data_IF_886527877811
#
_entry.id   IF_886527877811
#
_cell.length_a   1.000
_cell.length_b   1.000
_cell.length_c   1.000
_cell.angle_alpha   90.00
_cell.angle_beta   90.00
_cell.angle_gamma   90.00
#
_symmetry.space_group_name_H-M   'P 1'
#
loop_
_entity.id
_entity.type
_entity.pdbx_description
1 polymer ?
#
# COMPACT_ATOMS: atom_id res chain seq x y z
N UNK A 1 -30.82 -8.91 23.75
CA UNK A 1 -29.99 -8.24 23.32
C UNK A 1 -29.10 -7.58 24.28
N UNK A 2 -28.25 -8.44 24.75
CA UNK A 2 -28.19 -8.38 26.59
C UNK A 2 -26.44 -7.68 27.23
N UNK A 3 -26.18 -7.05 27.65
CA UNK A 3 -25.22 -6.53 28.43
C UNK A 3 -24.19 -6.52 27.52
N UNK A 4 -23.52 -7.47 26.79
CA UNK A 4 -21.97 -7.45 26.21
C UNK A 4 -21.87 -6.59 24.84
N UNK A 5 -22.97 -5.91 24.00
CA UNK A 5 -23.20 -5.11 23.03
C UNK A 5 -23.12 -3.59 23.97
N UNK A 6 -23.56 -3.06 25.23
CA UNK A 6 -23.52 -2.21 25.76
C UNK A 6 -21.87 -2.40 26.40
N UNK A 7 -21.42 -3.17 26.42
CA UNK A 7 -19.65 -3.62 26.83
C UNK A 7 -18.56 -2.93 26.08
N UNK A 8 -19.00 -3.00 25.15
CA UNK A 8 -18.01 -2.72 23.36
C UNK A 8 -18.60 -1.41 23.13
N UNK A 9 -19.72 -0.86 23.03
CA UNK A 9 -20.03 0.09 22.71
C UNK A 9 -19.48 1.37 23.39
N UNK A 10 -18.84 1.61 24.67
CA UNK A 10 -18.79 2.89 26.16
C UNK A 10 -17.41 2.88 25.73
N UNK A 11 -16.40 1.54 25.44
CA UNK A 11 -14.85 1.77 24.73
C UNK A 11 -15.33 2.49 23.49
N UNK A 12 -15.51 2.22 22.16
CA UNK A 12 -15.75 2.58 21.18
C UNK A 12 -16.44 3.94 21.05
N UNK A 13 -17.43 4.56 21.83
CA UNK A 13 -17.81 6.00 22.58
C UNK A 13 -16.69 6.97 22.94
N UNK A 14 -15.78 6.44 23.76
CA UNK A 14 -15.23 6.65 24.29
C UNK A 14 -13.71 7.04 22.95
N UNK A 15 -13.31 6.31 22.36
CA UNK A 15 -12.71 6.34 20.93
C UNK A 15 -13.06 7.91 20.25
N UNK A 16 -14.28 7.83 19.75
CA UNK A 16 -14.86 8.39 18.93
C UNK A 16 -15.28 10.15 19.78
N UNK A 17 -15.13 10.07 20.86
CA UNK A 17 -15.44 10.90 21.64
C UNK A 17 -13.80 11.65 21.68
N UNK A 18 -12.76 11.02 21.75
CA UNK A 18 -11.86 11.37 22.00
C UNK A 18 -11.42 12.07 20.38
N UNK A 19 -11.51 11.83 19.82
CA UNK A 19 -11.11 11.59 18.07
C UNK A 19 -11.50 12.72 18.04
N UNK A 20 -12.85 13.33 18.00
CA UNK A 20 -13.80 14.21 17.89
C UNK A 20 -12.84 15.10 18.48
N UNK A 21 -12.42 15.19 20.02
CA UNK A 21 -12.15 16.58 19.59
C UNK A 21 -10.07 16.74 19.57
N UNK A 22 -9.86 15.37 19.63
CA UNK A 22 -8.34 15.94 19.21
C UNK A 22 -7.77 15.99 17.72
N UNK A 23 -8.43 15.16 16.95
CA UNK A 23 -8.09 15.52 15.65
C UNK A 23 -8.10 17.08 14.78
N UNK A 24 -9.20 17.58 15.51
CA UNK A 24 -9.37 19.34 15.15
C UNK A 24 -8.47 20.32 16.03
N UNK A 25 -8.00 19.77 17.48
CA UNK A 25 -7.85 20.70 18.21
C UNK A 25 -6.13 20.56 18.23
N UNK A 26 -5.40 19.24 18.27
CA UNK A 26 -3.95 18.62 18.12
C UNK A 26 -3.73 18.26 16.83
N UNK A 27 -4.23 17.68 16.29
CA UNK A 27 -3.81 16.96 14.74
C UNK A 27 -3.65 17.93 13.73
N UNK A 28 -4.88 18.94 13.78
CA UNK A 28 -5.02 20.18 12.50
C UNK A 28 -4.52 20.97 12.70
N UNK A 29 -3.16 21.09 14.03
CA UNK A 29 -2.31 21.76 13.88
C UNK A 29 -0.92 21.49 13.07
N UNK A 30 -0.60 20.09 12.34
CA UNK A 30 -0.02 19.55 11.46
C UNK A 30 -0.18 20.12 10.26
N UNK A 31 -1.41 20.11 9.36
CA UNK A 31 -1.55 20.80 8.62
C UNK A 31 -2.12 22.45 8.59
N UNK A 32 -2.28 23.05 9.38
CA UNK A 32 -3.31 24.16 10.00
C UNK A 32 -1.96 25.30 10.13
N UNK A 33 -1.90 26.30 9.75
CA UNK A 33 -0.95 27.50 10.53
C UNK A 33 -1.39 27.76 12.16
N UNK A 34 -0.62 27.95 12.97
CA UNK A 34 -0.43 27.95 14.49
C UNK A 34 -0.80 29.06 14.81
N UNK A 35 -1.23 30.09 14.16
CA UNK A 35 -2.23 31.16 14.58
C UNK A 35 -3.78 30.46 14.52
N UNK A 36 -4.31 29.64 14.10
CA UNK A 36 -5.51 29.18 14.03
C UNK A 36 -6.25 28.47 15.59
N UNK A 37 -5.29 28.28 16.71
CA UNK A 37 -5.07 27.48 17.89
C UNK A 37 -4.66 28.13 19.05
N UNK A 38 -5.38 28.16 20.29
CA UNK A 38 -5.00 28.80 21.23
C UNK A 38 -3.62 28.08 21.63
N UNK A 39 -3.06 29.08 22.29
CA UNK A 39 -1.85 29.35 23.20
C UNK A 39 -1.50 27.74 23.83
N UNK A 40 -2.57 27.54 24.80
CA UNK A 40 -2.35 26.55 25.19
C UNK A 40 -1.96 25.03 24.60
N UNK A 41 -2.65 24.71 23.51
CA UNK A 41 -3.06 23.79 22.45
C UNK A 41 -1.61 23.67 21.74
N UNK A 42 -1.01 24.95 21.07
CA UNK A 42 0.30 25.23 21.09
C UNK A 42 1.66 24.59 22.13
N UNK A 43 1.38 25.31 23.15
CA UNK A 43 2.24 24.82 24.33
C UNK A 43 2.19 23.47 24.21
N UNK A 44 1.06 22.70 24.53
CA UNK A 44 0.75 21.40 25.09
C UNK A 44 1.94 20.39 23.47
N UNK A 45 1.79 20.96 22.21
CA UNK A 45 2.49 20.07 21.25
C UNK A 45 4.20 20.59 21.65
N UNK A 46 4.41 21.32 21.59
CA UNK A 46 5.72 21.44 21.81
C UNK A 46 6.03 21.21 23.18
N UNK A 47 5.37 20.96 23.91
CA UNK A 47 5.95 20.14 25.54
C UNK A 47 6.03 19.19 24.76
N UNK A 48 4.61 18.03 24.24
CA UNK A 48 5.27 16.57 23.70
C UNK A 48 6.35 16.63 22.79
N UNK A 49 6.59 17.58 21.59
CA UNK A 49 7.61 17.59 20.90
C UNK A 49 8.90 17.57 21.79
N UNK A 50 9.46 18.29 22.46
CA UNK A 50 9.98 18.18 23.63
C UNK A 50 10.72 17.08 24.26
N UNK A 51 9.70 16.73 25.08
CA UNK A 51 9.68 15.58 26.14
C UNK A 51 9.95 14.16 25.23
N UNK A 52 9.67 13.97 24.20
CA UNK A 52 9.16 12.81 23.46
C UNK A 52 10.24 12.61 21.91
N UNK A 53 10.50 13.86 21.61
CA UNK A 53 11.34 13.94 20.54
C UNK A 53 10.61 13.38 19.23
N UNK A 54 9.68 13.65 18.83
CA UNK A 54 9.00 13.03 17.81
C UNK A 54 9.35 13.52 16.66
N UNK A 55 9.55 13.50 15.87
CA UNK A 55 10.11 13.51 14.55
C UNK A 55 8.79 13.54 13.58
N UNK A 56 8.15 13.50 13.82
CA UNK A 56 6.65 13.39 12.62
C UNK A 56 6.06 15.05 13.02
N UNK A 57 5.83 15.18 13.85
CA UNK A 57 5.48 16.58 14.70
C UNK A 57 6.85 17.89 14.60
N UNK A 58 7.60 17.80 14.65
CA UNK A 58 8.43 18.55 14.39
C UNK A 58 9.38 18.83 12.59
N UNK A 59 9.14 17.83 12.33
CA UNK A 59 9.84 17.55 11.05
C UNK A 59 8.60 17.56 9.67
N UNK A 60 7.42 17.14 10.51
CA UNK A 60 5.94 17.43 9.08
C UNK A 60 6.28 16.64 8.34
N UNK A 61 6.85 15.28 8.14
CA UNK A 61 7.09 14.87 6.56
C UNK A 61 5.73 14.65 5.84
N UNK A 62 5.78 14.87 4.35
CA UNK A 62 4.48 15.03 3.56
C UNK A 62 3.61 14.38 3.71
N UNK A 63 3.88 13.09 3.86
CA UNK A 63 2.85 11.72 4.11
C UNK A 63 2.04 11.63 5.31
N UNK A 64 2.83 12.02 6.49
CA UNK A 64 2.12 12.30 7.63
C UNK A 64 1.17 13.30 7.54
N UNK A 65 1.74 14.38 6.86
CA UNK A 65 0.84 15.90 6.64
C UNK A 65 -0.77 14.98 5.93
N UNK A 66 -0.19 14.24 5.29
CA UNK A 66 -1.01 13.44 4.06
C UNK A 66 -2.34 12.40 4.85
N UNK A 67 -1.53 11.65 5.74
CA UNK A 67 -2.44 11.06 6.82
C UNK A 67 -3.73 11.78 7.83
N UNK A 68 -3.07 12.94 8.06
CA UNK A 68 -3.77 13.83 9.00
C UNK A 68 -4.71 14.69 8.32
N UNK A 69 -4.54 15.13 6.54
CA UNK A 69 -5.77 15.49 6.09
C UNK A 69 -6.58 14.47 5.81
N UNK A 70 -6.21 13.40 5.27
CA UNK A 70 -7.43 12.11 5.56
C UNK A 70 -8.25 11.69 7.04
N UNK A 71 -7.48 12.11 8.09
CA UNK A 71 -8.66 11.87 9.24
C UNK A 71 -9.27 12.95 9.19
N UNK A 72 -8.43 14.39 8.95
CA UNK A 72 -9.32 15.92 9.56
C UNK A 72 -10.96 15.68 8.12
N UNK A 73 -10.59 15.15 6.40
CA UNK A 73 -11.17 15.18 6.07
C UNK A 73 -12.58 14.06 5.72
N UNK A 74 -12.21 13.18 6.21
CA UNK A 74 -13.18 11.94 6.00
C UNK A 74 -12.92 10.93 7.00
N UNK A 75 -12.04 10.86 8.26
CA UNK A 75 -12.12 9.92 9.52
C UNK A 75 -13.14 11.04 10.53
N UNK A 76 -12.73 11.94 10.74
CA UNK A 76 -12.98 12.96 11.72
C UNK A 76 -15.00 13.54 11.56
N UNK A 77 -15.49 13.22 10.39
CA UNK A 77 -16.99 13.38 10.05
C UNK A 77 -17.38 11.94 10.27
N UNK A 78 -16.71 10.77 9.84
CA UNK A 78 -17.16 9.75 10.13
C UNK A 78 -17.15 9.55 11.46
N UNK A 79 -16.30 9.87 12.56
CA UNK A 79 -16.24 9.96 14.19
C UNK A 79 -17.43 10.08 14.18
N UNK A 80 -17.63 11.23 14.04
CA UNK A 80 -18.86 12.37 14.47
C UNK A 80 -20.28 11.28 14.19
N UNK A 81 -20.08 10.98 12.97
CA UNK A 81 -21.27 10.70 12.33
C UNK A 81 -21.53 8.60 13.61
N UNK A 82 -20.63 8.61 13.73
CA UNK A 82 -20.65 7.35 14.69
C UNK A 82 -20.80 7.53 16.29
N UNK A 83 -20.23 8.94 16.56
CA UNK A 83 -20.56 9.06 18.03
C UNK A 83 -22.51 9.55 18.15
N UNK A 84 -22.71 10.35 17.45
CA UNK A 84 -24.30 10.48 17.36
C UNK A 84 -24.85 9.09 17.00
N UNK A 85 -24.82 8.72 15.95
CA UNK A 85 -25.22 6.98 15.86
C UNK A 85 -25.31 6.16 17.29
N UNK A 86 -24.09 6.02 18.04
CA UNK A 86 -24.09 5.66 19.14
C UNK A 86 -25.37 6.28 20.61
N UNK A 87 -24.74 7.64 20.35
CA UNK A 87 -25.38 8.07 21.63
C UNK A 87 -27.12 8.48 20.97
N UNK A 88 -27.46 7.88 19.97
CA UNK A 88 -28.69 7.76 19.50
C UNK A 88 -29.39 6.40 19.46
N UNK A 89 -28.71 5.74 19.38
CA UNK A 89 -28.95 4.07 18.90
C UNK A 89 -29.10 3.65 17.39
N UNK A 90 -28.64 4.53 16.71
CA UNK A 90 -29.00 4.70 15.15
C UNK A 90 -28.65 2.96 14.83
N UNK A 91 -30.06 2.64 13.94
CA UNK A 91 -29.40 1.30 13.30
C UNK A 91 -28.26 0.92 12.29
N UNK A 92 -27.61 1.70 11.83
CA UNK A 92 -26.23 2.15 10.72
C UNK A 92 -25.21 2.49 11.56
N UNK A 93 -25.08 2.32 12.89
CA UNK A 93 -23.66 2.59 13.58
C UNK A 93 -22.72 1.45 13.12
N UNK A 94 -23.31 0.04 13.36
CA UNK A 94 -22.63 -1.17 13.08
C UNK A 94 -21.80 -0.79 11.82
N UNK A 95 -22.50 -0.43 10.72
CA UNK A 95 -21.96 -0.14 9.02
C UNK A 95 -20.91 1.26 9.10
N UNK A 96 -21.08 2.40 9.88
CA UNK A 96 -20.41 3.77 9.73
C UNK A 96 -19.04 3.07 10.54
N UNK A 97 -19.26 2.36 11.40
CA UNK A 97 -18.22 2.16 12.73
C UNK A 97 -17.24 0.71 11.73
N UNK A 98 -18.25 0.00 10.86
CA UNK A 98 -16.91 -0.62 10.31
C UNK A 98 -16.41 -0.10 8.88
N UNK A 99 -16.85 0.96 8.47
CA UNK A 99 -16.27 1.66 7.63
C UNK A 99 -15.10 3.02 8.50
N UNK A 100 -15.51 3.00 9.38
CA UNK A 100 -14.11 3.63 9.94
C UNK A 100 -13.07 3.15 10.37
N UNK A 101 -13.58 1.80 10.97
CA UNK A 101 -12.50 0.57 11.30
C UNK A 101 -11.66 0.18 9.96
N UNK A 102 -12.62 -0.24 8.99
CA UNK A 102 -11.47 -0.56 7.56
C UNK A 102 -10.95 0.64 6.91
N UNK A 103 -10.94 2.21 7.66
CA UNK A 103 -10.66 3.06 6.95
C UNK A 103 -9.22 3.11 7.51
N UNK A 104 -8.90 2.76 9.32
CA UNK A 104 -8.02 3.56 10.01
C UNK A 104 -6.67 1.94 9.56
N UNK A 105 -7.82 1.09 9.43
CA UNK A 105 -7.22 -0.35 8.53
C UNK A 105 -6.40 -0.25 7.44
N UNK A 106 -7.21 0.26 6.76
CA UNK A 106 -6.17 -0.12 4.94
C UNK A 106 -5.63 1.01 4.91
N UNK A 107 -5.28 1.66 5.58
CA UNK A 107 -4.03 2.47 4.83
C UNK A 107 -2.67 1.47 5.34
N UNK A 108 -2.77 0.79 6.70
CA UNK A 108 -1.81 0.26 7.01
C UNK A 108 -2.08 -1.24 6.68
N UNK A 109 -3.08 -1.76 6.46
CA UNK A 109 -3.24 -3.28 5.94
C UNK A 109 -3.35 -3.58 4.86
N UNK A 110 -3.10 -1.90 3.52
CA UNK A 110 -2.68 -2.36 2.24
C UNK A 110 -1.20 -2.33 2.42
N UNK A 111 -0.43 -1.22 3.23
CA UNK A 111 0.82 -1.61 3.04
C UNK A 111 1.58 -2.80 3.48
N UNK A 112 1.14 -3.41 4.53
CA UNK A 112 1.29 -4.46 5.21
C UNK A 112 1.07 -6.04 4.48
N UNK A 113 -0.44 -5.99 3.72
CA UNK A 113 -0.98 -6.91 2.45
C UNK A 113 0.12 -7.05 1.31
N UNK A 114 0.95 -5.78 0.74
CA UNK A 114 1.52 -5.70 -0.53
C UNK A 114 2.97 -5.91 0.24
N UNK A 115 3.26 -5.34 1.43
CA UNK A 115 4.77 -6.47 1.97
C UNK A 115 4.42 -7.86 1.97
N UNK A 116 3.68 -8.74 2.75
CA UNK A 116 3.62 -9.98 2.86
C UNK A 116 3.67 -10.56 1.30
N UNK A 117 2.71 -9.96 0.22
CA UNK A 117 2.88 -10.62 -1.44
C UNK A 117 3.98 -10.34 -1.38
N UNK A 118 4.81 -8.80 -1.27
CA UNK A 118 6.24 -8.68 -2.08
C UNK A 118 7.31 -9.36 -1.27
N UNK A 119 7.07 -10.69 -0.19
CA UNK A 119 8.01 -11.40 0.56
C UNK A 119 7.68 -12.20 -0.44
N UNK A 120 6.36 -12.90 -0.51
CA UNK A 120 5.70 -13.88 -1.07
C UNK A 120 6.25 -14.56 -2.63
N UNK A 121 6.62 -12.90 -3.08
CA UNK A 121 7.38 -13.01 -4.52
C UNK A 121 8.75 -13.02 -4.62
N UNK A 122 9.10 -12.17 -3.59
CA UNK A 122 10.52 -12.44 -3.63
C UNK A 122 11.20 -13.79 -3.52
N UNK A 123 10.24 -14.58 -2.81
CA UNK A 123 11.02 -16.18 -2.57
C UNK A 123 9.97 -16.91 -3.88
N UNK A 124 8.75 -17.10 -4.09
CA UNK A 124 8.28 -17.70 -5.17
C UNK A 124 8.92 -17.44 -6.58
N UNK A 125 8.98 -16.01 -7.00
CA UNK A 125 10.02 -15.93 -8.20
C UNK A 125 11.03 -16.77 -8.27
N UNK A 126 12.06 -16.27 -7.78
CA UNK A 126 13.72 -17.40 -7.84
C UNK A 126 13.28 -18.95 -7.97
N UNK A 127 12.09 -19.32 -6.94
CA UNK A 127 12.66 -20.48 -6.80
C UNK A 127 11.41 -21.38 -7.83
N UNK A 128 10.49 -20.98 -8.21
CA UNK A 128 9.71 -21.45 -8.76
C UNK A 128 9.22 -21.11 -10.06
N UNK A 129 9.10 -19.62 -10.52
CA UNK A 129 9.03 -18.99 -11.36
C UNK A 129 10.16 -19.35 -12.76
N UNK A 130 11.84 -18.92 -12.25
CA UNK A 130 13.24 -19.10 -12.54
C UNK A 130 13.05 -20.78 -13.34
N UNK A 131 12.30 -21.98 -12.96
CA UNK A 131 12.29 -23.24 -13.51
C UNK A 131 11.02 -22.91 -14.36
N UNK A 132 10.70 -22.18 -15.19
CA UNK A 132 10.08 -22.15 -16.13
C UNK A 132 11.17 -21.84 -17.46
N UNK A 133 12.30 -20.54 -16.79
CA UNK A 133 13.33 -20.38 -17.88
C UNK A 133 14.39 -20.66 -17.90
N UNK A 134 14.87 -21.51 -16.84
CA UNK A 134 16.20 -22.42 -16.52
C UNK A 134 16.04 -23.96 -16.41
N UNK A 135 17.26 -24.29 -16.87
CA UNK A 135 17.27 -26.16 -16.55
C UNK A 135 17.03 -26.40 -15.01
N UNK A 136 16.23 -27.27 -14.75
CA UNK A 136 15.88 -28.09 -13.94
C UNK A 136 17.08 -28.85 -13.23
N UNK A 137 18.25 -28.67 -13.58
CA UNK A 137 19.59 -29.01 -12.82
C UNK A 137 19.94 -28.11 -11.70
N UNK A 138 19.23 -27.05 -12.42
CA UNK A 138 19.76 -25.42 -11.05
C UNK A 138 18.74 -25.44 -9.66
N UNK A 139 17.93 -26.98 -9.63
CA UNK A 139 17.19 -26.98 -8.72
C UNK A 139 17.06 -27.66 -7.76
N UNK A 140 16.72 -27.51 -6.37
CA UNK A 140 16.66 -28.64 -5.53
C UNK A 140 15.47 -29.65 -6.19
N UNK A 141 15.92 -30.92 -6.02
CA UNK A 141 14.74 -31.87 -6.13
C UNK A 141 13.03 -31.32 -5.59
N UNK A 142 13.25 -31.07 -4.12
CA UNK A 142 12.27 -30.86 -3.82
C UNK A 142 11.11 -29.56 -4.47
N UNK A 143 11.50 -28.93 -5.01
CA UNK A 143 10.99 -27.88 -5.61
C UNK A 143 10.46 -27.89 -6.92
N UNK A 144 11.10 -29.28 -7.51
CA UNK A 144 10.91 -29.78 -8.94
C UNK A 144 9.44 -30.47 -9.05
N UNK A 145 9.76 -31.49 -7.82
CA UNK A 145 8.71 -32.19 -7.43
C UNK A 145 7.44 -31.58 -7.03
N UNK A 146 7.71 -29.95 -5.97
CA UNK A 146 6.39 -29.52 -5.85
C UNK A 146 5.87 -28.90 -7.31
N UNK A 147 7.02 -28.32 -8.24
CA UNK A 147 6.64 -27.64 -9.33
C UNK A 147 5.44 -28.74 -10.17
N UNK A 148 6.11 -30.32 -10.12
CA UNK A 148 5.31 -30.87 -10.97
C UNK A 148 3.99 -31.90 -10.43
N UNK A 149 3.90 -31.82 -8.99
CA UNK A 149 2.48 -31.42 -8.19
C UNK A 149 1.91 -30.74 -8.88
N UNK A 150 2.31 -29.49 -8.60
CA UNK A 150 1.33 -28.12 -9.05
C UNK A 150 0.37 -28.70 -10.42
N UNK A 151 1.37 -28.69 -11.13
CA UNK A 151 0.98 -29.19 -13.01
C UNK A 151 0.04 -30.16 -13.16
N UNK A 152 0.35 -31.08 -12.65
CA UNK A 152 -0.78 -32.07 -12.04
C UNK A 152 -2.00 -31.96 -11.45
N UNK A 153 -2.33 -30.95 -10.34
CA UNK A 153 -3.22 -30.70 -9.63
C UNK A 153 -4.19 -29.71 -10.07
N UNK A 154 -3.37 -29.01 -11.10
CA UNK A 154 -4.19 -27.39 -11.56
C UNK A 154 -4.16 -27.64 -12.79
N UNK A 155 -3.66 -28.56 -13.43
CA UNK A 155 -3.62 -28.57 -14.97
C UNK A 155 -3.21 -27.52 -15.56
N UNK A 156 -2.16 -26.63 -15.43
CA UNK A 156 -1.60 -25.51 -15.74
C UNK A 156 -0.73 -25.55 -16.98
N UNK A 157 -1.51 -25.89 -18.20
CA UNK A 157 -0.79 -25.85 -19.58
C UNK A 157 0.54 -24.66 -19.64
N UNK A 158 0.27 -23.43 -18.83
CA UNK A 158 1.15 -22.45 -19.13
C UNK A 158 2.80 -22.69 -18.59
N UNK A 159 2.57 -24.04 -17.77
CA UNK A 159 3.67 -24.56 -17.05
C UNK A 159 4.21 -26.04 -17.92
N UNK A 160 3.38 -26.09 -18.23
CA UNK A 160 3.65 -28.09 -18.93
C UNK A 160 3.79 -27.12 -20.37
N UNK A 161 3.71 -26.46 -21.70
CA UNK A 161 3.73 -26.24 -22.62
C UNK A 161 4.65 -25.43 -22.73
N UNK A 162 5.12 -24.29 -22.13
CA UNK A 162 6.08 -23.20 -21.68
C UNK A 162 5.71 -22.05 -23.10
N UNK A 163 4.43 -21.57 -23.46
CA UNK A 163 4.83 -20.93 -24.74
C UNK A 163 5.43 -19.68 -24.67
N UNK A 164 5.86 -19.42 -25.40
CA UNK A 164 7.06 -18.27 -25.69
C UNK A 164 6.35 -17.08 -25.13
N UNK A 165 5.17 -16.37 -25.53
CA UNK A 165 4.99 -15.22 -24.82
C UNK A 165 5.14 -15.19 -23.13
N UNK A 166 4.62 -16.61 -22.69
CA UNK A 166 4.24 -17.17 -21.43
C UNK A 166 6.07 -16.97 -20.37
N UNK A 167 6.61 -17.65 -21.53
CA UNK A 167 8.38 -17.73 -21.06
C UNK A 167 8.62 -16.17 -20.87
N UNK A 168 8.89 -15.55 -22.30
CA UNK A 168 9.15 -13.75 -21.98
C UNK A 168 8.21 -13.05 -21.00
N UNK A 169 7.25 -12.91 -20.74
CA UNK A 169 6.71 -12.44 -19.56
C UNK A 169 7.27 -13.27 -18.21
N UNK A 170 7.76 -14.12 -17.59
CA UNK A 170 8.73 -14.64 -16.36
C UNK A 170 9.89 -14.44 -16.50
N UNK A 171 10.53 -13.97 -17.99
CA UNK A 171 12.07 -13.09 -17.86
C UNK A 171 11.84 -11.30 -17.52
N UNK A 172 10.49 -11.34 -18.06
CA UNK A 172 9.93 -9.46 -17.25
C UNK A 172 9.82 -9.81 -15.96
N UNK A 173 9.58 -10.86 -15.25
CA UNK A 173 9.40 -11.31 -14.04
C UNK A 173 10.46 -11.03 -13.35
N UNK A 174 11.25 -11.86 -14.02
CA UNK A 174 12.76 -12.28 -13.18
C UNK A 174 13.28 -11.05 -13.06
N UNK A 175 13.31 -9.93 -14.19
CA UNK A 175 14.41 -9.05 -14.24
C UNK A 175 13.85 -7.44 -13.89
N UNK A 176 12.90 -7.14 -13.72
CA UNK A 176 12.18 -6.40 -13.92
C UNK A 176 11.44 -6.20 -12.43
N UNK A 177 10.14 -7.28 -12.70
CA UNK A 177 9.47 -7.47 -11.25
C UNK A 177 9.69 -7.75 -9.38
N UNK A 178 10.67 -8.88 -9.74
CA UNK A 178 11.47 -9.15 -8.87
C UNK A 178 12.28 -8.54 -7.85
N UNK A 179 13.39 -7.47 -8.61
CA UNK A 179 14.09 -6.44 -8.00
C UNK A 179 13.26 -5.18 -7.59
N UNK A 180 12.12 -4.88 -8.19
CA UNK A 180 10.87 -4.08 -7.65
C UNK A 180 10.68 -4.28 -6.98
N UNK A 181 9.86 -5.75 -6.62
CA UNK A 181 9.27 -6.57 -5.67
C UNK A 181 10.68 -5.98 -4.40
N UNK A 182 11.78 -6.08 -4.19
CA UNK A 182 12.86 -6.09 -3.02
C UNK A 182 12.77 -4.78 -2.58
N UNK A 183 13.00 -3.42 -3.70
CA UNK A 183 12.77 -2.43 -3.45
C UNK A 183 11.50 -1.76 -2.79
N UNK A 184 10.42 -2.61 -3.13
CA UNK A 184 9.56 -2.35 -2.52
C UNK A 184 9.19 -2.16 -1.01
N UNK A 185 9.99 -3.66 -0.56
CA UNK A 185 10.09 -4.46 0.54
C UNK A 185 10.73 -3.60 1.55
N UNK A 186 11.99 -2.89 0.70
CA UNK A 186 12.78 -2.09 1.58
C UNK A 186 12.32 -0.51 1.99
N UNK A 187 11.45 -0.11 0.63
CA UNK A 187 10.99 1.07 1.07
C UNK A 187 9.75 0.93 2.16
N UNK A 188 8.76 0.03 2.12
CA UNK A 188 8.03 -0.32 2.92
C UNK A 188 8.68 -0.10 4.75
N UNK A 189 9.70 -0.93 4.89
CA UNK A 189 10.39 -0.95 6.39
C UNK A 189 11.15 0.22 6.07
N UNK A 190 11.56 0.94 5.60
CA UNK A 190 12.42 1.78 5.69
C UNK A 190 11.50 2.94 5.84
N UNK A 191 10.55 2.89 5.40
CA UNK A 191 9.14 4.78 5.22
C UNK A 191 9.63 4.64 4.32
N UNK A 192 10.47 4.67 3.14
CA UNK A 192 10.73 6.02 2.16
C UNK A 192 9.42 6.32 0.96
N UNK A 193 10.08 7.71 1.22
CA UNK A 193 8.71 8.69 0.07
C UNK A 193 8.82 7.96 -1.20
N UNK A 194 9.74 7.13 -1.75
CA UNK A 194 9.33 6.85 -3.38
C UNK A 194 9.02 5.74 -3.70
N UNK A 195 7.97 4.56 -2.17
CA UNK A 195 7.41 3.65 -2.21
C UNK A 195 6.18 3.78 -3.32
N UNK A 196 5.69 4.93 -3.36
CA UNK A 196 3.70 4.97 -3.72
C UNK A 196 4.01 4.70 -5.47
N UNK A 197 5.93 5.38 -6.12
CA UNK A 197 6.22 5.38 -7.44
C UNK A 197 6.82 3.94 -7.58
N UNK A 198 7.23 3.17 -6.83
CA UNK A 198 7.81 2.11 -7.23
C UNK A 198 6.76 1.06 -7.33
N UNK A 199 5.84 1.18 -5.80
CA UNK A 199 4.46 0.38 -5.97
C UNK A 199 3.39 0.55 -7.04
N UNK A 200 3.62 1.50 -7.74
CA UNK A 200 3.08 2.18 -8.98
C UNK A 200 3.25 1.32 -10.00
N UNK A 201 4.75 1.68 -10.00
CA UNK A 201 5.33 0.86 -11.61
C UNK A 201 4.85 -0.49 -11.13
N UNK A 202 5.76 -1.38 -10.52
CA UNK A 202 4.97 -2.58 -9.89
C UNK A 202 3.75 -3.06 -10.35
N UNK A 203 2.48 -2.22 -9.60
CA UNK A 203 1.27 -2.23 -10.39
C UNK A 203 0.67 -2.18 -11.71
N UNK A 204 1.42 -1.17 -12.42
CA UNK A 204 1.19 -0.94 -13.75
C UNK A 204 1.69 -2.05 -14.49
N UNK A 205 3.00 -2.70 -13.94
CA UNK A 205 3.94 -3.85 -14.98
C UNK A 205 3.06 -4.85 -14.44
N UNK A 206 2.63 -5.67 -13.61
CA UNK A 206 1.91 -6.34 -13.39
C UNK A 206 0.76 -6.87 -14.13
N UNK A 207 -0.08 -6.02 -13.93
CA UNK A 207 -1.67 -5.89 -14.40
C UNK A 207 -1.08 -5.66 -16.18
N UNK A 208 -0.36 -5.12 -16.75
CA UNK A 208 -0.23 -4.88 -17.86
C UNK A 208 0.43 -5.95 -18.76
N UNK A 209 1.63 -6.68 -17.89
CA UNK A 209 2.46 -7.13 -18.58
C UNK A 209 2.77 -9.03 -18.41
N UNK A 210 1.99 -8.84 -17.15
CA UNK A 210 1.68 -10.63 -17.25
C UNK A 210 0.07 -11.33 -17.02
N UNK A 211 -1.03 -9.82 -16.41
CA UNK A 211 -2.22 -10.38 -15.78
C UNK A 211 -2.66 -10.22 -16.79
N UNK A 212 -3.00 -9.43 -17.81
CA UNK A 212 -3.91 -9.20 -18.71
C UNK A 212 -3.85 -9.71 -19.63
N UNK A 213 -2.46 -10.61 -20.54
CA UNK A 213 -2.30 -11.48 -21.22
C UNK A 213 -2.18 -12.91 -21.05
N UNK A 214 -2.32 -12.98 -19.67
CA UNK A 214 -2.50 -14.46 -19.47
C UNK A 214 -3.69 -15.06 -19.07
N UNK A 215 -4.52 -14.09 -18.62
CA UNK A 215 -6.08 -13.93 -18.63
C UNK A 215 -6.80 -13.81 -20.14
N UNK A 216 -6.14 -13.51 -20.62
CA UNK A 216 -6.38 -13.58 -22.15
C UNK A 216 -6.74 -14.68 -22.81
N UNK A 217 -5.52 -14.81 -22.58
CA UNK A 217 -5.13 -16.34 -23.19
C UNK A 217 -5.61 -17.57 -22.85
N UNK A 218 -6.29 -17.52 -21.40
CA UNK A 218 -6.89 -18.54 -20.35
C UNK A 218 -8.49 -18.45 -21.03
N UNK A 219 -9.10 -16.96 -21.39
CA UNK A 219 -10.64 -17.19 -21.33
C UNK A 219 -10.50 -17.53 -23.07
N UNK A 220 -9.58 -16.66 -23.84
CA UNK A 220 -9.81 -16.89 -25.60
C UNK A 220 -9.59 -18.48 -25.80
N UNK A 221 -8.34 -19.11 -24.88
CA UNK A 221 -8.08 -20.93 -25.56
C UNK A 221 -9.09 -21.50 -25.55
N UNK A 222 -9.55 -21.12 -24.19
CA UNK A 222 -10.72 -22.39 -23.89
C UNK A 222 -10.27 -23.90 -23.30
N UNK A 223 -8.96 -23.66 -23.30
CA UNK A 223 -8.21 -25.12 -22.39
C UNK A 223 -8.04 -24.54 -20.95
N UNK A 224 -8.66 -23.22 -20.29
CA UNK A 224 -8.42 -23.27 -18.66
C UNK A 224 -9.41 -23.35 -17.79
N UNK A 225 -9.66 -24.08 -16.85
CA UNK A 225 -10.68 -25.04 -16.20
C UNK A 225 -10.81 -23.52 -15.52
N UNK A 226 -12.16 -23.60 -14.87
CA UNK A 226 -12.64 -22.24 -13.79
C UNK A 226 -11.79 -22.23 -12.69
N UNK A 227 -11.35 -23.08 -12.11
CA UNK A 227 -10.39 -23.17 -11.09
C UNK A 227 -8.69 -22.82 -10.93
N UNK A 228 -8.38 -22.78 -12.41
CA UNK A 228 -7.02 -22.21 -13.00
C UNK A 228 -7.35 -20.64 -13.08
N UNK A 229 -8.59 -19.99 -13.54
CA UNK A 229 -8.88 -18.94 -14.00
C UNK A 229 -9.71 -18.51 -11.85
N UNK A 230 -9.97 -19.14 -11.29
CA UNK A 230 -9.33 -18.24 -9.99
C UNK A 230 -8.31 -18.36 -9.29
N UNK A 231 -7.46 -19.02 -10.02
CA UNK A 231 -5.71 -19.43 -9.05
C UNK A 231 -5.44 -17.99 -9.95
N UNK A 232 -5.40 -17.72 -11.04
CA UNK A 232 -4.43 -16.44 -11.38
C UNK A 232 -5.75 -15.06 -11.28
N UNK A 233 -6.62 -15.11 -11.07
CA UNK A 233 -7.34 -14.15 -10.61
C UNK A 233 -7.29 -13.20 -9.08
N UNK A 234 -6.47 -13.48 -8.26
CA UNK A 234 -6.15 -12.72 -7.29
C UNK A 234 -4.83 -11.72 -7.69
N UNK A 235 -4.12 -11.89 -8.58
CA UNK A 235 -2.74 -11.05 -9.19
C UNK A 235 -3.14 -10.25 -9.52
N UNK A 236 -4.49 -10.20 -10.38
CA UNK A 236 -4.98 -8.53 -10.49
C UNK A 236 -5.79 -7.90 -9.88
N UNK A 237 -5.99 -8.37 -8.35
CA UNK A 237 -6.35 -7.94 -7.34
C UNK A 237 -5.09 -7.01 -7.06
N UNK A 238 -4.43 -7.55 -6.86
CA UNK A 238 -2.87 -7.45 -6.36
C UNK A 238 -2.61 -6.53 -7.05
N UNK A 239 -2.19 -6.15 -8.57
CA UNK A 239 -1.48 -5.53 -9.79
C UNK A 239 -2.81 -4.28 -8.96
N UNK A 240 -3.91 -4.06 -9.42
CA UNK A 240 -5.05 -3.48 -9.25
C UNK A 240 -4.60 -2.16 -7.79
N UNK A 241 -4.76 -3.19 -6.16
CA UNK A 241 -3.99 -2.44 -4.94
C UNK A 241 -2.90 -1.86 -5.24
N UNK A 242 -1.86 -2.83 -5.83
CA UNK A 242 -0.31 -1.76 -5.66
C UNK A 242 -0.58 -0.49 -6.94
N UNK A 243 -1.44 -0.66 -8.16
CA UNK A 243 -1.17 0.55 -8.60
C UNK A 243 -2.33 1.75 -8.17
N UNK A 244 -3.56 1.23 -7.37
CA UNK A 244 -3.87 2.40 -6.52
C UNK A 244 -3.77 3.07 -5.76
N UNK A 245 -2.97 2.20 -4.82
CA UNK A 245 -1.68 2.37 -3.55
C UNK A 245 -0.59 3.52 -4.34
N UNK A 246 -0.14 2.78 -4.94
CA UNK A 246 0.87 4.17 -5.66
C UNK A 246 0.09 5.46 -6.51
N UNK A 247 -1.30 5.37 -6.56
CA UNK A 247 -2.26 6.86 -7.46
C UNK A 247 -2.14 7.84 -5.68
N UNK A 248 -2.45 7.27 -4.88
CA UNK A 248 -2.51 7.77 -3.03
C UNK A 248 -1.24 9.38 -3.59
N UNK A 249 -1.65 10.33 -3.76
CA UNK A 249 -0.80 11.54 -3.92
C UNK A 249 0.47 12.12 -2.65
N UNK A 250 1.24 11.60 -3.17
CA UNK A 250 2.78 11.81 -2.32
C UNK A 250 2.35 13.63 -2.82
N UNK A 251 1.82 14.40 -1.62
CA UNK A 251 2.28 15.66 -1.43
C UNK A 251 3.51 15.98 -1.87
N UNK A 252 3.76 16.23 -3.10
CA UNK A 252 5.41 16.59 -3.89
C UNK A 252 5.46 18.05 -3.57
N UNK A 253 6.42 17.88 -2.85
CA UNK A 253 7.27 19.67 -2.88
C UNK A 253 7.68 19.25 -4.51
N UNK A 254 7.07 20.24 -5.28
CA UNK A 254 8.10 21.00 -6.55
C UNK A 254 9.25 21.39 -5.45
N UNK A 255 10.26 20.28 -6.37
CA UNK A 255 11.40 21.20 -6.52
C UNK A 255 11.85 22.03 -7.31
N UNK A 256 11.53 23.45 -6.79
CA UNK A 256 12.26 24.45 -7.26
C UNK A 256 13.86 24.16 -7.37
N UNK A 257 14.04 23.33 -8.10
CA UNK A 257 15.98 23.54 -7.98
C UNK A 257 16.43 24.07 -9.87
N UNK A 258 15.36 25.24 -9.88
CA UNK A 258 16.13 25.65 -11.24
C UNK A 258 17.06 27.41 -10.92
N UNK A 259 17.82 27.03 -10.62
CA UNK A 259 18.39 28.42 -10.22
C UNK A 259 19.97 28.15 -9.92
N UNK A 260 20.92 27.43 -10.69
CA UNK A 260 22.35 27.77 -10.66
C UNK A 260 22.92 28.45 -11.67
N UNK A 261 22.87 29.57 -11.32
CA UNK A 261 23.56 30.44 -11.69
C UNK A 261 25.28 30.14 -11.57
N UNK A 262 25.43 29.40 -12.47
CA UNK A 262 27.26 29.77 -12.37
C UNK A 262 27.69 30.79 -13.09
N UNK A 263 28.40 32.01 -12.25
CA UNK A 263 28.72 33.21 -13.23
C UNK A 263 30.24 32.64 -13.49
N UNK A 264 30.44 32.48 -14.90
CA UNK A 264 31.10 32.08 -15.15
C UNK A 264 32.13 33.30 -15.51
N UNK A 265 33.53 33.31 -14.89
CA UNK A 265 34.32 34.26 -14.48
C UNK A 265 34.55 35.50 -16.30
N UNK A 266 34.40 36.87 -16.11
CA UNK A 266 35.10 37.42 -17.13
C UNK A 266 36.63 37.73 -17.03
N UNK A 267 37.03 37.39 -17.86
CA UNK A 267 38.62 37.15 -18.66
C UNK A 267 39.04 38.75 -18.75
N UNK A 268 39.88 39.54 -17.47
CA UNK A 268 40.83 40.14 -17.98
C UNK A 268 41.71 40.32 -20.04
N UNK A 269 41.47 41.07 -20.22
CA UNK A 269 42.69 41.44 -21.27
C UNK A 269 42.95 43.06 -21.58
N UNK A 270 43.82 43.17 -21.19
CA UNK A 270 44.47 44.66 -21.55
C UNK A 270 44.28 45.41 -22.09
#
# INVERSE_FOLDING_TARGET
MSAIVKLVDFPLFLVFFVVALAAPLLDAQTCLPASYFPEALINFKEWYRQQYGDYLFSEKPNFFVGTVWLELVFQWPLALLNLYAILSGKPWFNTSCLIYGVSITSSMVVDFLLFLVFLVVAVAVPLLGAQTCLPASYFPEALINFKEWYRHEYGDYLFSEKPNFFVGTVWLELFFQWPLALLNIYAILCGKPWFNTSCLIYGVSITSSMVVPVLSELILSGKASDELLMLYAPFLGVGVVAMLRGFVPHSAKSGSGVGKRTAFGRKKRV
#
